data_IF_621227281808
#
_entry.id   IF_621227281808
#
_cell.length_a   1.000
_cell.length_b   1.000
_cell.length_c   1.000
_cell.angle_alpha   90.00
_cell.angle_beta   90.00
_cell.angle_gamma   90.00
#
_symmetry.space_group_name_H-M   'P 1'
#
loop_
_entity.id
_entity.type
_entity.pdbx_description
1 polymer ?
#
# COMPACT_ATOMS: atom_id res chain seq x y z
N UNK A 1 17.01 0.56 -10.71
CA UNK A 1 16.28 0.53 -9.61
C UNK A 1 14.68 0.06 -9.90
N UNK A 2 14.11 -1.03 -9.42
CA UNK A 2 12.66 -1.79 -9.82
C UNK A 2 11.82 -0.74 -9.15
N UNK A 3 10.83 -0.50 -10.30
CA UNK A 3 9.29 0.32 -9.33
C UNK A 3 8.83 -0.92 -8.96
N UNK A 4 8.29 -0.58 -7.86
CA UNK A 4 7.08 -1.68 -7.72
C UNK A 4 5.84 -1.72 -7.94
N UNK A 5 5.39 -3.48 -7.96
CA UNK A 5 4.38 -3.11 -8.95
C UNK A 5 3.13 -3.32 -7.79
N UNK A 6 2.27 -2.00 -7.80
CA UNK A 6 1.19 -2.11 -7.19
C UNK A 6 -0.32 -2.48 -7.94
N UNK A 7 -1.48 -2.91 -7.07
CA UNK A 7 -2.47 -3.25 -7.78
C UNK A 7 -3.63 -3.28 -6.59
N UNK A 8 -4.61 -2.54 -7.55
CA UNK A 8 -5.52 -2.11 -6.40
C UNK A 8 -5.94 -3.60 -5.50
N UNK A 9 -6.36 -3.79 -4.41
CA UNK A 9 -6.56 -4.72 -3.46
C UNK A 9 -5.78 -5.41 -3.06
N UNK A 10 -4.21 -4.69 -3.04
CA UNK A 10 -2.79 -5.42 -2.62
C UNK A 10 -2.91 -5.40 -0.75
N UNK A 11 -2.46 -5.98 -0.20
CA UNK A 11 -1.99 -5.56 0.93
C UNK A 11 -0.75 -5.38 0.57
N UNK A 12 -0.07 -4.69 1.22
CA UNK A 12 1.63 -4.51 1.32
C UNK A 12 2.24 -4.07 3.06
N UNK A 13 2.91 -4.63 3.12
CA UNK A 13 3.91 -4.39 4.44
C UNK A 13 4.68 -2.87 4.07
N UNK A 14 4.97 -2.20 5.10
CA UNK A 14 5.74 -0.96 4.93
C UNK A 14 6.60 -0.72 6.18
N UNK A 15 7.57 -0.32 5.82
CA UNK A 15 8.62 -0.20 6.42
C UNK A 15 8.81 0.95 8.10
N UNK A 16 7.91 1.54 7.83
CA UNK A 16 7.18 2.57 9.12
C UNK A 16 5.72 2.22 9.88
N UNK A 17 5.42 1.66 11.33
CA UNK A 17 4.34 1.64 11.54
C UNK A 17 3.52 2.64 11.45
N UNK A 18 2.17 2.53 11.14
CA UNK A 18 0.80 3.32 11.68
C UNK A 18 1.18 3.45 12.83
N UNK A 19 0.74 4.93 13.52
CA UNK A 19 0.27 5.12 14.32
C UNK A 19 -0.36 4.14 15.30
N UNK A 20 -1.56 3.82 14.67
CA UNK A 20 -1.90 2.48 15.81
C UNK A 20 -1.22 0.94 15.61
N UNK A 21 -0.17 1.19 15.48
CA UNK A 21 0.62 -0.19 15.29
C UNK A 21 0.79 -0.60 14.36
N UNK A 22 0.25 -0.77 13.39
CA UNK A 22 -0.02 -1.59 12.12
C UNK A 22 0.88 -1.07 11.09
N UNK A 23 1.78 -2.36 10.66
CA UNK A 23 2.84 -2.15 9.40
C UNK A 23 1.71 -2.37 8.04
N UNK A 24 1.04 -2.97 8.07
CA UNK A 24 0.35 -3.37 6.71
C UNK A 24 -0.52 -2.89 6.15
N UNK A 25 -0.88 -2.20 4.86
CA UNK A 25 -2.17 -1.55 3.92
C UNK A 25 -2.32 -2.16 3.23
N UNK A 26 -3.46 -1.73 2.89
CA UNK A 26 -4.43 -1.90 1.42
C UNK A 26 -4.25 -1.06 0.56
N UNK A 27 -3.56 -1.28 -0.88
CA UNK A 27 -3.71 -0.19 -2.05
C UNK A 27 -5.46 -0.11 -2.25
N UNK A 28 -5.59 1.32 -2.38
CA UNK A 28 -7.39 1.54 -2.70
C UNK A 28 -6.96 2.29 -4.05
N UNK A 29 -6.45 3.16 -3.99
CA UNK A 29 -6.04 3.84 -5.68
C UNK A 29 -4.84 3.79 -5.86
N UNK A 30 -4.50 3.92 -7.25
CA UNK A 30 -3.34 4.37 -8.09
C UNK A 30 -3.20 5.19 -8.73
N UNK A 31 -2.61 6.27 -8.82
CA UNK A 31 -2.38 7.38 -10.05
C UNK A 31 -0.93 8.41 -9.43
N UNK A 32 -0.99 9.44 -9.64
CA UNK A 32 -0.26 10.21 -8.82
C UNK A 32 0.29 9.90 -7.67
N UNK A 33 -0.74 9.94 -7.03
CA UNK A 33 -0.55 9.78 -5.49
C UNK A 33 -1.46 8.32 -5.25
N UNK A 34 -0.89 7.21 -4.11
CA UNK A 34 -1.19 6.08 -4.52
C UNK A 34 -2.35 5.79 -2.64
N UNK A 35 -3.70 5.87 -2.92
CA UNK A 35 -4.46 5.32 -1.72
C UNK A 35 -4.28 4.42 -0.92
N UNK A 36 -4.16 4.76 -0.32
CA UNK A 36 -3.85 3.43 1.28
C UNK A 36 -4.78 2.94 2.21
N UNK A 37 -5.09 2.21 2.97
CA UNK A 37 -5.96 2.07 4.21
C UNK A 37 -5.42 1.15 4.62
N UNK A 38 -4.70 1.74 6.14
CA UNK A 38 -4.51 1.10 6.88
C UNK A 38 -5.36 -0.38 7.85
N UNK A 39 -4.96 -1.31 7.58
CA UNK A 39 -5.11 -2.66 7.90
C UNK A 39 -5.53 -2.84 9.39
N UNK A 40 -5.20 -1.71 10.51
CA UNK A 40 -5.28 -1.97 11.74
C UNK A 40 -6.22 -1.47 11.94
N UNK A 41 -6.87 -0.17 11.77
CA UNK A 41 -7.25 0.68 12.11
C UNK A 41 -8.72 1.47 11.38
N UNK A 42 -8.38 1.01 9.75
CA UNK A 42 -8.81 1.57 8.42
C UNK A 42 -8.88 3.07 7.94
N UNK A 43 -7.70 3.39 8.79
CA UNK A 43 -7.60 4.86 8.38
C UNK A 43 -7.03 5.37 7.00
N UNK A 44 -7.99 6.12 5.76
CA UNK A 44 -7.16 6.19 4.74
C UNK A 44 -6.21 7.50 4.89
N UNK A 45 -5.10 6.85 3.73
CA UNK A 45 -3.99 7.80 3.78
C UNK A 45 -3.85 7.85 2.40
N UNK A 46 -3.33 9.19 2.07
CA UNK A 46 -2.89 9.31 0.48
C UNK A 46 -1.44 9.58 0.49
N UNK A 47 -0.43 8.96 -0.28
CA UNK A 47 0.90 9.59 -0.05
C UNK A 47 1.32 8.95 -1.81
N UNK A 48 2.16 10.02 -1.51
CA UNK A 48 3.24 9.64 -2.74
C UNK A 48 3.85 8.42 -3.20
N UNK A 49 3.30 7.88 -4.47
CA UNK A 49 4.52 7.40 -5.01
C UNK A 49 5.51 6.89 -4.65
N UNK A 50 6.22 7.64 -4.86
CA UNK A 50 7.84 7.72 -4.41
C UNK A 50 7.92 7.14 -2.79
N UNK A 51 7.49 7.82 -1.92
CA UNK A 51 7.23 7.24 -0.74
C UNK A 51 6.76 6.09 -0.42
N UNK A 52 5.75 5.76 -0.94
CA UNK A 52 4.96 4.37 -0.98
C UNK A 52 6.35 3.16 -1.25
N UNK A 53 7.36 3.75 -2.27
CA UNK A 53 8.11 3.40 -2.95
C UNK A 53 9.39 2.86 -1.69
N UNK A 54 9.99 3.98 -1.15
CA UNK A 54 10.46 4.00 -0.24
C UNK A 54 10.27 2.85 1.02
N UNK A 55 9.17 3.06 1.40
CA UNK A 55 8.55 2.68 2.73
C UNK A 55 8.19 0.99 2.50
N UNK A 56 8.14 0.45 1.11
CA UNK A 56 7.64 -0.80 0.74
C UNK A 56 8.62 -1.71 1.28
N UNK A 57 7.96 -2.42 2.12
CA UNK A 57 9.30 -3.93 2.25
C UNK A 57 8.90 -4.92 1.68
N UNK A 58 7.05 -5.65 1.56
CA UNK A 58 6.83 -6.50 0.72
C UNK A 58 5.47 -6.74 0.26
N UNK A 59 4.96 -7.58 -0.71
CA UNK A 59 3.58 -7.79 -0.38
C UNK A 59 3.12 -8.89 0.55
N UNK A 60 2.56 -8.97 1.33
CA UNK A 60 1.71 -9.40 2.36
C UNK A 60 0.90 -10.65 1.11
N UNK A 61 0.20 -10.04 0.49
CA UNK A 61 -0.84 -10.59 -0.73
C UNK A 61 -1.50 -9.57 -1.45
N UNK A 62 -1.26 -10.58 -2.44
CA UNK A 62 -1.83 -9.80 -4.10
C UNK A 62 -3.54 -9.39 -3.91
N UNK A 63 -3.85 -8.51 -4.67
CA UNK A 63 -4.96 -7.98 -4.53
C UNK A 63 -5.91 -9.02 -5.55
N UNK A 64 -7.08 -9.50 -5.83
CA UNK A 64 -7.62 -9.76 -6.39
C UNK A 64 -7.78 -9.59 -7.71
N UNK A 65 -7.12 -10.52 -8.74
CA UNK A 65 -6.98 -10.51 -10.19
C UNK A 65 -7.93 -10.18 -10.83
N UNK A 66 -8.27 -8.59 -11.09
CA UNK A 66 -9.09 -8.07 -11.52
C UNK A 66 -9.09 -8.62 -13.55
N UNK A 67 -9.70 -9.17 -14.25
CA UNK A 67 -10.02 -9.08 -15.73
C UNK A 67 -9.77 -7.55 -16.35
N UNK A 68 -8.87 -7.40 -16.46
CA UNK A 68 -8.47 -5.64 -17.36
C UNK A 68 -8.60 -6.19 -18.29
#
# INVERSE_FOLDING_TARGET
MAAVDLRIGDRIAMRKAHPCGSKQFRVTRLGADIGLVCEGCGHRILMDRLDVERRFTAHVERGPQLPS
#
